data_IF_031487597264
#
_entry.id   IF_031487597264
#
_cell.length_a   1.000
_cell.length_b   1.000
_cell.length_c   1.000
_cell.angle_alpha   90.00
_cell.angle_beta   90.00
_cell.angle_gamma   90.00
#
_symmetry.space_group_name_H-M   'P 1'
#
loop_
_entity.id
_entity.type
_entity.pdbx_description
1 polymer ?
#
# COMPACT_ATOMS: atom_id res chain seq x y z
N UNK A 1 -1.32 13.91 -12.35
CA UNK A 1 -3.10 14.94 -12.10
C UNK A 1 -3.80 13.76 -11.96
N UNK A 2 -5.07 13.89 -10.84
CA UNK A 2 -5.97 13.16 -11.11
C UNK A 2 -7.23 14.04 -11.66
N UNK A 3 -6.88 13.34 -12.81
CA UNK A 3 -8.54 13.82 -13.54
C UNK A 3 -9.71 13.72 -12.71
N UNK A 4 -9.95 14.55 -11.95
CA UNK A 4 -11.53 14.73 -11.02
C UNK A 4 -12.54 14.21 -12.12
N UNK A 5 -12.76 13.01 -12.03
CA UNK A 5 -14.46 12.46 -12.55
C UNK A 5 -14.86 13.21 -11.25
N UNK A 6 -16.33 14.16 -12.32
CA UNK A 6 -17.18 14.61 -11.30
C UNK A 6 -17.74 13.82 -10.87
N UNK A 7 -17.96 13.43 -9.21
CA UNK A 7 -18.79 12.74 -8.60
C UNK A 7 -19.97 12.99 -8.38
N UNK A 8 -21.27 12.16 -8.39
CA UNK A 8 -22.32 12.34 -7.89
C UNK A 8 -22.51 13.26 -7.01
N UNK A 9 -23.33 14.57 -7.29
CA UNK A 9 -23.72 15.55 -7.05
C UNK A 9 -24.66 15.28 -5.45
N UNK A 10 -23.78 15.80 -4.29
CA UNK A 10 -25.12 15.82 -3.02
C UNK A 10 -25.48 16.98 -2.48
N UNK A 11 -26.02 17.02 -1.74
CA UNK A 11 -26.76 18.83 -1.56
C UNK A 11 -26.74 18.78 -0.19
N UNK A 12 -26.77 19.46 0.47
CA UNK A 12 -26.31 20.31 1.69
C UNK A 12 -27.23 19.22 2.37
N UNK A 13 -27.89 18.98 2.25
CA UNK A 13 -28.89 18.43 3.13
C UNK A 13 -28.80 16.83 3.39
N UNK A 14 -27.80 15.89 2.30
CA UNK A 14 -27.32 15.03 2.06
C UNK A 14 -26.02 15.09 3.02
N UNK A 15 -25.42 15.77 3.22
CA UNK A 15 -24.22 16.19 3.93
C UNK A 15 -24.53 16.17 5.30
N UNK A 16 -25.09 17.05 5.76
CA UNK A 16 -25.88 17.09 6.93
C UNK A 16 -26.58 15.90 7.60
N UNK A 17 -27.01 15.21 6.24
CA UNK A 17 -27.56 14.30 7.50
C UNK A 17 -26.22 12.74 7.51
N UNK A 18 -25.22 12.38 6.80
CA UNK A 18 -24.42 11.80 6.73
C UNK A 18 -23.82 12.11 7.80
N UNK A 19 -22.78 13.38 7.97
CA UNK A 19 -22.05 13.70 9.13
C UNK A 19 -22.81 14.17 10.31
N UNK A 20 -24.06 13.79 10.36
CA UNK A 20 -25.38 14.91 11.61
C UNK A 20 -24.35 16.12 12.16
N UNK A 21 -24.34 16.73 11.15
CA UNK A 21 -23.80 18.17 11.32
C UNK A 21 -24.96 19.04 11.66
N UNK A 22 -24.72 20.53 11.68
CA UNK A 22 -25.91 21.66 11.68
C UNK A 22 -25.35 22.34 10.82
N UNK A 23 -26.13 22.68 10.28
CA UNK A 23 -26.40 23.66 8.56
C UNK A 23 -25.94 24.99 9.73
N UNK A 24 -25.31 25.76 9.60
CA UNK A 24 -24.96 27.29 9.80
C UNK A 24 -25.25 27.83 9.02
N UNK A 25 -24.94 27.59 7.94
CA UNK A 25 -24.90 29.13 6.60
C UNK A 25 -25.00 28.12 5.54
N UNK A 26 -26.30 28.62 4.54
CA UNK A 26 -26.96 27.95 3.16
C UNK A 26 -26.58 28.82 2.53
N UNK A 27 -25.86 28.67 1.08
CA UNK A 27 -25.78 29.88 -0.26
C UNK A 27 -26.51 28.47 -1.35
N UNK A 28 -27.17 27.45 -1.09
CA UNK A 28 -27.78 26.84 -2.12
C UNK A 28 -27.38 25.99 -3.06
N UNK A 29 -25.94 25.79 -2.71
CA UNK A 29 -25.11 25.18 -4.05
C UNK A 29 -24.71 23.74 -3.48
N UNK A 30 -24.90 22.54 -4.80
CA UNK A 30 -24.02 21.62 -4.37
C UNK A 30 -23.33 21.08 -4.61
N UNK A 31 -22.66 19.62 -3.77
CA UNK A 31 -21.22 19.09 -3.86
C UNK A 31 -21.45 18.65 -5.12
N UNK A 32 -19.49 19.23 -5.34
CA UNK A 32 -19.33 18.13 -6.40
C UNK A 32 -18.24 17.51 -6.44
N UNK A 33 -17.30 18.09 -5.67
CA UNK A 33 -15.91 17.73 -5.35
C UNK A 33 -15.98 17.28 -3.68
N UNK A 34 -14.70 16.84 -3.28
CA UNK A 34 -14.53 17.03 -1.70
C UNK A 34 -13.18 17.47 -1.73
N UNK A 35 -12.74 17.96 -1.36
CA UNK A 35 -11.13 18.24 -1.08
C UNK A 35 -10.76 18.22 0.58
N UNK A 36 -9.60 18.23 1.19
CA UNK A 36 -8.65 17.99 2.36
C UNK A 36 -7.52 19.30 2.08
N UNK A 37 -7.88 19.69 0.84
CA UNK A 37 -6.47 20.57 0.71
C UNK A 37 -6.94 22.21 0.24
N UNK A 38 -6.58 23.20 0.89
CA UNK A 38 -6.80 24.44 0.10
C UNK A 38 -6.01 24.60 -1.34
N UNK A 39 -5.43 23.94 -1.39
CA UNK A 39 -4.60 23.96 -3.23
C UNK A 39 -5.21 23.44 -3.91
N UNK A 40 -6.27 22.81 -3.76
CA UNK A 40 -7.25 21.69 -4.64
C UNK A 40 -8.61 22.06 -4.42
N UNK A 41 -8.96 23.08 -4.77
CA UNK A 41 -10.26 23.59 -4.99
C UNK A 41 -10.50 23.41 -6.42
N UNK A 42 -11.87 22.99 -7.04
CA UNK A 42 -12.55 23.40 -8.16
C UNK A 42 -13.85 24.20 -7.62
N UNK A 43 -14.57 24.84 -8.87
CA UNK A 43 -16.10 25.10 -8.31
C UNK A 43 -16.48 23.96 -7.54
N UNK A 44 -17.81 23.91 -6.60
CA UNK A 44 -18.79 23.63 -5.55
C UNK A 44 -17.92 22.37 -5.24
N UNK A 45 -16.37 22.28 -4.78
CA UNK A 45 -15.70 22.07 -4.06
C UNK A 45 -16.24 22.37 -2.27
N UNK A 46 -16.26 21.39 -1.51
CA UNK A 46 -16.56 20.84 -0.27
C UNK A 46 -15.87 21.11 0.33
N UNK A 47 -14.63 21.89 0.96
CA UNK A 47 -13.65 21.56 1.68
C UNK A 47 -13.90 21.62 3.33
N UNK A 48 -12.92 20.00 3.58
CA UNK A 48 -12.99 19.20 5.24
C UNK A 48 -11.41 19.91 5.52
N UNK A 49 -11.71 20.25 6.42
CA UNK A 49 -9.92 20.94 7.34
C UNK A 49 -9.77 19.55 8.20
N UNK A 50 -9.03 18.91 8.16
CA UNK A 50 -8.36 17.83 9.05
C UNK A 50 -7.54 18.14 10.03
N UNK A 51 -7.64 17.70 11.39
CA UNK A 51 -7.01 18.30 12.17
C UNK A 51 -6.01 16.81 12.49
N UNK A 52 -4.59 17.02 11.89
CA UNK A 52 -3.60 16.11 11.90
C UNK A 52 -2.33 16.53 13.41
N UNK A 53 -1.50 15.70 13.55
CA UNK A 53 -1.02 15.64 15.18
C UNK A 53 0.03 17.00 14.78
N UNK A 54 0.76 17.12 13.68
CA UNK A 54 1.49 18.42 13.65
C UNK A 54 0.73 19.65 13.02
N UNK A 55 -0.39 19.22 12.32
CA UNK A 55 -0.87 20.44 11.96
C UNK A 55 -2.42 20.55 11.97
N UNK A 56 -3.29 21.83 12.07
CA UNK A 56 -4.66 21.68 12.44
C UNK A 56 -5.00 22.60 10.86
N UNK A 57 -5.99 22.29 9.80
CA UNK A 57 -6.31 22.19 8.54
C UNK A 57 -7.20 23.31 8.67
N UNK A 58 -7.87 23.78 10.16
CA UNK A 58 -8.74 24.72 10.09
C UNK A 58 -7.90 26.02 9.28
N UNK A 59 -6.58 26.05 10.22
CA UNK A 59 -5.73 27.37 9.52
C UNK A 59 -5.66 27.71 8.23
N UNK A 60 -6.17 26.80 7.19
CA UNK A 60 -6.31 26.98 5.67
C UNK A 60 -8.02 27.04 5.23
N UNK A 61 -8.86 27.41 5.83
CA UNK A 61 -9.90 27.72 5.49
C UNK A 61 -10.06 29.31 4.81
N UNK A 62 -9.27 29.98 5.73
CA UNK A 62 -9.37 31.30 4.51
C UNK A 62 -8.51 31.29 3.52
N UNK A 63 -7.69 30.13 2.78
CA UNK A 63 -6.57 30.30 1.82
C UNK A 63 -7.70 29.21 0.94
N UNK A 64 -8.63 28.44 1.19
CA UNK A 64 -9.58 27.53 0.30
C UNK A 64 -10.69 28.43 0.42
N UNK A 65 -11.17 29.46 1.14
CA UNK A 65 -12.47 30.52 0.37
C UNK A 65 -11.44 31.45 -0.69
N UNK A 66 -10.35 32.02 -0.04
CA UNK A 66 -9.56 32.54 -1.85
C UNK A 66 -9.34 31.89 -2.71
N UNK A 67 -9.33 30.73 -2.83
CA UNK A 67 -9.25 29.84 -3.85
C UNK A 67 -10.47 29.80 -4.46
N UNK A 68 -11.44 29.69 -4.14
CA UNK A 68 -13.04 30.08 -4.57
C UNK A 68 -13.69 29.25 -4.05
N UNK A 69 -13.19 28.31 -3.15
CA UNK A 69 -14.13 27.45 -2.04
C UNK A 69 -15.49 27.93 -1.48
N UNK A 70 -16.55 27.93 -1.45
CA UNK A 70 -17.92 28.26 -0.95
C UNK A 70 -18.28 27.33 -0.19
N UNK A 71 -18.03 26.42 -0.09
CA UNK A 71 -18.72 24.71 0.88
C UNK A 71 -17.96 24.95 2.06
N UNK A 72 -17.97 24.66 3.39
CA UNK A 72 -17.22 23.91 4.20
C UNK A 72 -17.88 23.53 5.24
N UNK A 73 -17.08 22.47 5.87
CA UNK A 73 -17.32 21.83 7.03
C UNK A 73 -16.22 22.25 8.34
N UNK A 74 -16.64 22.60 9.21
CA UNK A 74 -15.55 23.00 10.54
C UNK A 74 -15.93 22.32 11.74
N UNK A 75 -15.17 21.81 12.44
CA UNK A 75 -15.39 21.63 13.50
C UNK A 75 -16.22 22.63 14.74
N UNK A 76 -17.05 22.47 15.67
CA UNK A 76 -17.70 23.16 16.81
C UNK A 76 -16.87 24.18 17.34
N UNK A 77 -15.32 23.67 17.41
CA UNK A 77 -14.82 24.69 18.15
C UNK A 77 -14.02 25.88 17.46
N UNK A 78 -14.27 25.76 16.00
CA UNK A 78 -13.69 27.09 15.20
C UNK A 78 -14.85 27.70 14.62
N UNK A 79 -14.32 29.00 14.18
CA UNK A 79 -15.57 30.20 13.89
C UNK A 79 -14.86 30.50 12.59
N UNK A 80 -15.48 30.39 11.26
CA UNK A 80 -15.83 30.85 10.02
C UNK A 80 -16.80 31.15 9.39
N UNK A 81 -16.73 32.86 9.33
CA UNK A 81 -17.95 33.16 8.64
C UNK A 81 -17.87 34.31 7.36
N UNK A 82 -18.73 33.91 6.33
CA UNK A 82 -18.69 34.39 4.58
C UNK A 82 -19.88 34.66 4.77
N UNK A 83 -20.58 35.64 3.93
CA UNK A 83 -21.53 35.96 3.56
C UNK A 83 -22.22 35.05 2.83
N UNK A 84 -21.29 34.52 1.65
CA UNK A 84 -21.55 33.69 0.42
C UNK A 84 -21.02 32.60 0.33
N UNK A 85 -21.23 31.87 1.86
CA UNK A 85 -20.84 30.45 1.87
C UNK A 85 -21.65 29.45 2.54
N UNK A 86 -22.06 28.21 2.33
CA UNK A 86 -22.21 27.36 3.09
C UNK A 86 -21.53 26.97 3.68
N UNK A 87 -22.06 26.56 5.01
CA UNK A 87 -21.30 26.13 6.46
C UNK A 87 -21.88 25.46 7.30
N UNK A 88 -21.28 23.72 7.72
CA UNK A 88 -21.86 22.65 8.47
C UNK A 88 -20.65 22.70 9.36
N UNK A 89 -21.50 22.80 10.63
CA UNK A 89 -20.82 21.87 11.72
C UNK A 89 -20.83 20.58 12.05
N UNK A 90 -19.78 20.28 12.78
CA UNK A 90 -19.72 19.00 13.30
C UNK A 90 -18.80 18.80 14.23
N UNK A 91 -19.29 17.85 15.18
CA UNK A 91 -18.35 17.55 16.43
C UNK A 91 -16.38 16.98 15.87
N UNK A 92 -16.50 16.09 14.67
CA UNK A 92 -14.97 16.30 14.09
C UNK A 92 -15.31 15.75 12.89
N UNK A 93 -14.14 16.79 12.25
CA UNK A 93 -14.37 16.44 10.37
C UNK A 93 -13.69 15.44 10.16
N UNK A 94 -12.80 14.74 10.73
CA UNK A 94 -12.35 13.29 10.09
C UNK A 94 -13.27 12.59 10.20
N UNK A 95 -13.86 12.15 11.32
CA UNK A 95 -14.90 11.41 11.34
C UNK A 95 -15.78 11.69 10.41
N UNK A 96 -16.53 12.86 9.95
CA UNK A 96 -17.88 13.31 9.35
C UNK A 96 -16.85 13.05 7.70
N UNK A 97 -15.94 13.50 7.45
CA UNK A 97 -15.65 12.61 6.16
C UNK A 97 -15.35 11.01 6.00
N UNK A 98 -15.23 9.79 6.80
CA UNK A 98 -15.32 8.94 7.03
C UNK A 98 -16.89 8.71 6.71
N UNK A 99 -17.74 9.24 7.65
CA UNK A 99 -19.37 9.06 7.39
C UNK A 99 -19.62 9.57 6.18
N UNK A 100 -19.54 10.66 5.57
CA UNK A 100 -19.64 11.17 4.45
C UNK A 100 -19.47 10.16 3.20
N UNK A 101 -18.07 9.33 3.06
CA UNK A 101 -17.59 8.78 2.51
C UNK A 101 -18.76 7.31 2.87
N UNK A 102 -19.13 6.96 3.72
CA UNK A 102 -19.67 5.81 4.15
C UNK A 102 -21.39 6.10 2.92
N UNK A 103 -21.82 6.88 3.43
CA UNK A 103 -23.22 7.57 3.15
C UNK A 103 -22.99 8.12 1.36
N UNK A 104 -21.74 8.36 0.87
CA UNK A 104 -21.32 8.13 -0.46
C UNK A 104 -21.34 6.82 -1.20
N UNK A 105 -20.95 5.86 -0.64
CA UNK A 105 -21.02 4.24 -1.23
C UNK A 105 -22.11 3.69 -0.85
N UNK A 106 -22.81 4.25 -0.22
CA UNK A 106 -24.08 3.42 0.09
C UNK A 106 -25.18 3.87 -1.14
N UNK A 107 -24.64 4.78 -1.86
CA UNK A 107 -25.25 5.36 -3.19
C UNK A 107 -25.46 3.84 -4.17
N UNK A 108 -24.28 3.30 -4.37
CA UNK A 108 -23.26 2.71 -5.31
C UNK A 108 -23.81 0.67 -4.66
N UNK A 109 -24.19 0.12 -5.49
CA UNK A 109 -24.18 -1.72 -5.34
C UNK A 109 -22.80 -2.13 -5.72
N UNK A 110 -21.31 -1.98 -4.96
CA UNK A 110 -20.19 -1.84 -5.16
C UNK A 110 -19.55 -3.18 -3.81
N UNK A 111 -19.56 -4.61 -4.71
CA UNK A 111 -18.33 -5.36 -3.38
C UNK A 111 -17.29 -5.02 -3.10
N UNK A 112 -16.84 -4.91 -1.92
CA UNK A 112 -15.82 -4.40 -0.77
C UNK A 112 -14.81 -5.46 -0.50
N UNK A 113 -13.15 -5.82 -1.59
CA UNK A 113 -12.49 -7.02 -1.17
C UNK A 113 -11.29 -5.80 0.01
N UNK A 114 -11.23 -5.78 1.04
CA UNK A 114 -10.07 -5.66 1.23
C UNK A 114 -8.76 -6.11 1.67
N UNK A 115 -7.98 -5.38 1.29
CA UNK A 115 -6.09 -5.83 1.66
C UNK A 115 -5.26 -5.18 2.63
N UNK A 116 -5.40 -6.11 3.47
CA UNK A 116 -4.23 -5.85 4.84
C UNK A 116 -2.83 -6.85 4.70
N UNK A 117 -1.98 -6.28 5.67
CA UNK A 117 -0.66 -7.29 6.01
C UNK A 117 0.69 -6.29 6.09
N UNK A 118 1.70 -6.95 7.01
CA UNK A 118 2.77 -6.31 6.97
C UNK A 118 3.11 -5.83 5.62
N UNK A 119 3.37 -7.22 4.94
CA UNK A 119 4.48 -6.46 3.37
C UNK A 119 3.60 -6.86 2.06
N UNK A 120 3.35 -6.46 0.96
CA UNK A 120 2.94 -7.09 -0.32
C UNK A 120 1.41 -6.64 -0.44
N UNK A 121 0.93 -5.66 0.61
CA UNK A 121 -0.50 -4.89 0.52
C UNK A 121 -0.69 -4.47 -0.76
N UNK A 122 -0.04 -3.42 -1.13
CA UNK A 122 -0.28 -2.83 -2.47
C UNK A 122 0.30 -3.65 -3.44
N UNK A 123 0.88 -4.92 -3.66
CA UNK A 123 1.14 -5.68 -4.78
C UNK A 123 0.31 -6.53 -4.77
N UNK A 124 -0.80 -6.97 -4.03
CA UNK A 124 -1.89 -8.03 -3.63
C UNK A 124 -3.29 -6.99 -4.43
N UNK A 125 -3.38 -6.10 -3.81
CA UNK A 125 -4.28 -4.85 -4.43
C UNK A 125 -3.93 -4.72 -5.85
N UNK A 126 -2.73 -4.14 -6.51
CA UNK A 126 -2.80 -4.43 -8.20
C UNK A 126 -2.82 -5.06 -8.64
N UNK A 127 -2.35 -6.59 -7.40
CA UNK A 127 -3.21 -7.80 -8.83
C UNK A 127 -4.41 -8.64 -8.86
N UNK A 128 -5.30 -8.28 -7.25
CA UNK A 128 -6.32 -8.44 -7.26
C UNK A 128 -6.84 -7.86 -8.29
N UNK A 129 -7.12 -6.29 -8.03
CA UNK A 129 -7.50 -5.50 -9.12
C UNK A 129 -7.01 -5.76 -10.40
N UNK A 130 -6.03 -6.03 -11.02
CA UNK A 130 -5.93 -6.39 -12.20
C UNK A 130 -6.57 -7.03 -13.04
N UNK A 131 -6.62 -8.58 -12.01
CA UNK A 131 -7.57 -9.96 -12.21
C UNK A 131 -9.20 -9.29 -12.30
N UNK A 132 -9.53 -8.78 -11.56
CA UNK A 132 -10.65 -8.32 -11.11
C UNK A 132 -11.40 -7.45 -12.24
N UNK A 133 -10.60 -6.84 -12.82
CA UNK A 133 -11.09 -5.71 -13.66
C UNK A 133 -11.17 -6.31 -15.75
N UNK A 134 -10.81 -7.59 -15.49
CA UNK A 134 -11.14 -8.31 -16.84
C UNK A 134 -12.42 -8.29 -16.67
N UNK A 135 -12.79 -8.52 -16.11
CA UNK A 135 -14.42 -8.69 -16.11
C UNK A 135 -15.53 -7.52 -15.18
N UNK A 136 -15.05 -7.01 -14.50
CA UNK A 136 -16.26 -6.00 -13.79
C UNK A 136 -14.99 -4.71 -13.12
N UNK A 137 -15.90 -3.42 -13.72
CA UNK A 137 -15.12 -2.04 -13.78
C UNK A 137 -14.72 -1.90 -11.60
N UNK A 138 -13.60 -2.01 -11.68
CA UNK A 138 -12.80 -2.24 -10.59
C UNK A 138 -11.98 -1.00 -10.00
N UNK A 139 -12.87 -0.55 -8.71
CA UNK A 139 -12.22 0.42 -8.32
C UNK A 139 -11.04 0.28 -7.42
N UNK A 140 -9.59 0.91 -7.20
CA UNK A 140 -8.54 0.50 -5.92
C UNK A 140 -8.33 2.03 -5.60
N UNK A 141 -7.84 1.81 -4.35
CA UNK A 141 -7.30 2.88 -3.70
C UNK A 141 -5.25 3.64 -4.27
N UNK A 142 -5.55 4.57 -4.66
CA UNK A 142 -3.65 4.74 -5.00
C UNK A 142 -3.06 5.25 -4.24
N UNK A 143 -2.20 4.97 -4.41
CA UNK A 143 -0.84 5.55 -4.09
C UNK A 143 -1.14 4.90 -2.79
N UNK A 144 -0.53 5.74 -1.20
CA UNK A 144 -0.55 5.10 -0.33
C UNK A 144 -2.19 5.61 0.88
N UNK A 145 -3.26 6.00 -0.21
CA UNK A 145 -4.39 5.99 -0.17
C UNK A 145 -5.43 5.32 0.67
N UNK A 146 -4.62 4.63 1.92
CA UNK A 146 -4.85 3.25 3.11
C UNK A 146 -5.58 4.06 4.57
N UNK A 147 -5.59 4.95 4.56
CA UNK A 147 -5.35 5.58 5.69
C UNK A 147 -7.08 5.80 5.31
N UNK A 148 -7.44 6.86 7.29
CA UNK A 148 -8.55 7.34 7.52
C UNK A 148 -8.81 8.41 6.58
N UNK A 149 -7.56 9.03 5.98
CA UNK A 149 -8.15 10.23 4.52
C UNK A 149 -7.99 9.24 3.53
N UNK A 150 -7.61 8.73 2.86
CA UNK A 150 -7.22 8.36 1.55
C UNK A 150 -8.06 7.38 1.74
N UNK A 151 -8.71 6.22 2.23
CA UNK A 151 -10.12 5.58 1.89
C UNK A 151 -11.21 6.37 1.51
N UNK A 152 -11.77 7.35 2.61
CA UNK A 152 -13.30 8.42 1.72
C UNK A 152 -12.11 8.85 0.39
N UNK A 153 -11.55 9.29 0.15
CA UNK A 153 -11.15 10.42 -1.06
C UNK A 153 -10.90 9.08 -2.19
N UNK A 154 -10.69 7.74 -1.80
CA UNK A 154 -10.61 6.50 -2.92
C UNK A 154 -12.66 6.84 -3.24
N UNK A 155 -12.90 6.60 -2.36
CA UNK A 155 -14.89 6.30 -2.46
C UNK A 155 -15.48 7.34 -3.27
N UNK A 156 -14.96 8.59 -3.04
CA UNK A 156 -15.35 10.10 -3.75
C UNK A 156 -15.37 9.66 -5.17
N UNK A 157 -14.49 8.74 -5.89
CA UNK A 157 -14.41 8.42 -7.12
C UNK A 157 -15.40 7.06 -7.66
N UNK A 158 -16.15 7.09 -6.85
CA UNK A 158 -17.36 5.62 -7.08
C UNK A 158 -18.04 6.68 -8.26
N UNK A 159 -18.67 5.69 -9.38
CA UNK A 159 -20.00 6.23 -10.13
C UNK A 159 -20.63 4.74 -10.43
N UNK A 160 -21.72 4.95 -10.99
CA UNK A 160 -22.59 3.11 -11.15
C UNK A 160 -22.40 2.35 -11.90
N UNK A 161 -21.01 3.17 -12.92
CA UNK A 161 -20.27 2.05 -13.97
C UNK A 161 -19.11 0.70 -12.91
N UNK A 162 -19.12 1.24 -11.87
CA UNK A 162 -18.40 0.56 -10.89
C UNK A 162 -18.95 -0.26 -10.12
N UNK A 163 -18.68 -2.04 -10.25
CA UNK A 163 -18.75 -3.16 -9.70
C UNK A 163 -18.35 -3.69 -8.61
N UNK A 164 -17.13 -3.49 -8.44
CA UNK A 164 -16.11 -3.90 -7.26
C UNK A 164 -15.05 -2.88 -7.27
N UNK A 165 -14.63 -2.87 -5.85
CA UNK A 165 -13.65 -2.26 -5.45
C UNK A 165 -12.59 -2.68 -4.40
N UNK A 166 -11.05 -2.65 -4.67
CA UNK A 166 -9.92 -3.39 -4.02
C UNK A 166 -9.72 -2.13 -2.89
N UNK A 167 -9.62 -2.51 -2.05
CA UNK A 167 -9.14 -1.72 -0.64
C UNK A 167 -8.17 -1.85 0.23
N UNK A 168 -7.09 -1.43 -0.24
CA UNK A 168 -5.90 -1.80 1.04
C UNK A 168 -6.03 -0.85 2.04
N UNK A 169 -6.00 -1.49 3.09
CA UNK A 169 -6.09 -0.75 4.24
C UNK A 169 -4.68 -1.31 5.02
N UNK A 170 -3.54 0.31 5.48
CA UNK A 170 -2.78 0.04 6.45
C UNK A 170 -3.41 0.13 7.94
N UNK A 171 -2.44 0.16 8.62
CA UNK A 171 -2.29 0.04 10.23
C UNK A 171 -1.00 0.70 10.68
N UNK A 172 -1.67 1.75 11.81
CA UNK A 172 -0.61 2.40 12.22
C UNK A 172 -0.60 1.99 14.08
N UNK A 173 -1.74 1.67 14.10
CA UNK A 173 -2.22 1.57 15.63
C UNK A 173 -3.72 0.44 15.86
N UNK A 174 -3.92 0.25 17.09
CA UNK A 174 -4.87 -0.75 17.11
C UNK A 174 -5.90 -0.41 17.08
N UNK A 175 -7.16 -0.76 16.32
CA UNK A 175 -8.46 -0.01 15.65
C UNK A 175 -8.37 0.24 14.78
N UNK A 176 -7.57 0.91 14.23
CA UNK A 176 -7.57 1.63 12.39
C UNK A 176 -8.61 0.88 11.57
N UNK A 177 -8.64 -0.46 11.40
CA UNK A 177 -8.94 -1.74 10.72
C UNK A 177 -10.52 -1.22 11.07
N UNK A 178 -10.71 -1.31 12.37
CA UNK A 178 -12.00 -1.62 12.70
C UNK A 178 -12.63 -0.01 12.64
N UNK A 179 -11.93 1.08 12.43
CA UNK A 179 -12.60 2.23 11.68
C UNK A 179 -12.75 2.47 10.95
N UNK A 180 -11.71 1.65 9.74
CA UNK A 180 -11.84 2.00 8.05
C UNK A 180 -13.38 0.98 8.12
N UNK A 181 -13.42 -0.19 8.45
CA UNK A 181 -15.04 -0.98 8.39
C UNK A 181 -16.08 -0.10 8.85
N UNK A 182 -16.18 0.64 8.80
CA UNK A 182 -17.09 1.26 9.52
C UNK A 182 -18.03 2.09 7.94
N UNK A 183 -16.56 2.21 7.46
CA UNK A 183 -16.75 3.05 6.03
C UNK A 183 -16.74 2.20 5.03
N UNK A 184 -15.72 1.17 4.89
CA UNK A 184 -16.24 -0.03 3.76
C UNK A 184 -16.48 -1.42 4.55
N UNK A 185 -17.68 -1.65 4.20
CA UNK A 185 -18.27 -2.80 4.55
C UNK A 185 -17.48 -4.01 3.36
N UNK A 186 -16.58 -4.60 3.97
CA UNK A 186 -16.39 -5.47 2.87
C UNK A 186 -17.47 -6.99 2.95
N UNK A 187 -16.93 -7.77 1.65
CA UNK A 187 -17.25 -8.85 1.87
C UNK A 187 -16.65 -10.03 1.75
N UNK A 188 -15.38 -9.67 0.99
CA UNK A 188 -14.09 -10.58 1.30
C UNK A 188 -12.83 -9.69 1.78
N UNK A 189 -11.65 -10.52 2.42
CA UNK A 189 -10.20 -9.87 3.00
C UNK A 189 -9.42 -10.75 2.55
N UNK A 190 -8.11 -9.92 2.14
CA UNK A 190 -6.78 -10.61 1.97
C UNK A 190 -6.59 -10.19 3.06
N UNK A 191 -4.91 -10.95 4.17
CA UNK A 191 -3.89 -10.73 4.67
C UNK A 191 -2.93 -11.55 3.99
N UNK A 192 -2.01 -10.72 3.92
CA UNK A 192 -0.66 -10.99 3.14
C UNK A 192 0.10 -11.75 3.71
N UNK A 193 0.20 -11.41 4.98
CA UNK A 193 1.48 -11.84 5.91
C UNK A 193 1.20 -11.08 7.14
N UNK A 194 1.87 -11.54 8.50
CA UNK A 194 2.30 -10.90 9.71
C UNK A 194 3.54 -11.24 10.08
N UNK A 195 4.39 -9.32 9.42
CA UNK A 195 5.48 -9.13 10.01
C UNK A 195 5.85 -8.31 10.90
N UNK A 196 6.81 -7.65 10.78
CA UNK A 196 7.35 -6.46 11.94
C UNK A 196 6.74 -5.34 11.64
N UNK A 197 6.29 -4.60 10.88
CA UNK A 197 6.02 -3.49 10.02
C UNK A 197 5.22 -2.92 10.88
N UNK A 198 5.61 -1.02 11.52
CA UNK A 198 4.92 -0.53 12.64
C UNK A 198 5.14 -1.17 13.92
N UNK A 199 5.71 -2.35 14.36
CA UNK A 199 6.25 -2.75 15.33
C UNK A 199 6.64 -1.94 16.73
N UNK A 200 6.89 -0.42 16.16
CA UNK A 200 7.05 0.09 17.29
C UNK A 200 5.45 0.82 18.48
N UNK A 201 4.37 0.75 17.29
CA UNK A 201 3.27 0.74 17.67
C UNK A 201 2.19 -0.19 18.32
N UNK A 202 2.82 -1.50 18.91
CA UNK A 202 2.76 -2.67 18.90
C UNK A 202 3.65 -3.37 19.72
N UNK A 203 3.19 -3.98 20.78
CA UNK A 203 3.69 -4.53 22.12
C UNK A 203 4.96 -5.96 21.27
N UNK A 204 4.30 -6.40 20.56
CA UNK A 204 5.26 -7.55 19.86
C UNK A 204 4.05 -8.10 18.11
N UNK A 205 4.49 -8.98 17.69
CA UNK A 205 4.02 -9.47 16.23
C UNK A 205 2.64 -9.63 16.41
N UNK A 206 2.34 -10.47 17.84
CA UNK A 206 1.13 -10.91 17.97
C UNK A 206 0.24 -9.95 17.98
N UNK A 207 0.44 -8.67 18.38
CA UNK A 207 -0.69 -7.41 18.42
C UNK A 207 -0.84 -6.93 17.20
N UNK A 208 0.62 -7.25 15.95
CA UNK A 208 0.09 -6.55 14.69
C UNK A 208 -0.96 -7.67 14.51
N UNK A 209 -1.04 -9.16 14.54
CA UNK A 209 -1.50 -9.83 14.00
C UNK A 209 -3.08 -9.88 14.38
N UNK A 210 -3.42 -9.33 15.82
CA UNK A 210 -4.58 -9.43 16.41
C UNK A 210 -5.26 -8.15 15.81
N UNK A 211 -4.13 -6.84 15.64
CA UNK A 211 -4.99 -5.82 14.75
C UNK A 211 -5.30 -5.80 13.49
N UNK A 212 -4.44 -6.86 12.61
CA UNK A 212 -4.79 -7.17 11.32
C UNK A 212 -6.16 -8.15 11.11
N UNK A 213 -6.14 -8.97 12.10
CA UNK A 213 -7.44 -9.40 12.08
C UNK A 213 -8.67 -9.05 12.29
N UNK A 214 -8.92 -7.53 13.00
CA UNK A 214 -9.66 -6.84 13.04
C UNK A 214 -10.63 -6.74 11.57
N UNK A 215 -10.17 -7.10 10.40
CA UNK A 215 -10.54 -6.99 9.16
C UNK A 215 -12.10 -8.35 8.82
N UNK A 216 -11.61 -9.34 9.83
CA UNK A 216 -12.90 -10.08 9.43
C UNK A 216 -13.62 -10.26 10.95
N UNK A 217 -13.50 -9.48 11.70
CA UNK A 217 -14.19 -8.91 13.25
C UNK A 217 -15.62 -9.48 13.42
N UNK A 218 -16.39 -9.10 12.16
CA UNK A 218 -17.72 -8.82 12.00
C UNK A 218 -18.31 -9.46 10.59
N UNK A 219 -17.40 -10.17 9.55
CA UNK A 219 -17.49 -11.83 9.10
C UNK A 219 -18.54 -12.83 9.79
N UNK A 220 -19.11 -13.16 8.79
CA UNK A 220 -20.20 -14.03 9.12
C UNK A 220 -19.93 -15.40 7.57
N UNK A 221 -20.74 -16.45 7.35
CA UNK A 221 -20.54 -17.44 6.45
C UNK A 221 -20.49 -17.27 4.89
N UNK A 222 -21.48 -15.76 5.06
CA UNK A 222 -21.56 -14.86 3.65
C UNK A 222 -20.06 -14.24 3.14
N UNK A 223 -18.92 -14.10 4.40
CA UNK A 223 -17.86 -13.39 3.94
C UNK A 223 -16.49 -14.56 3.84
N UNK A 224 -15.76 -13.59 3.04
CA UNK A 224 -14.37 -14.98 3.15
C UNK A 224 -13.37 -14.61 3.44
N UNK A 225 -12.56 -15.01 4.33
CA UNK A 225 -11.35 -14.34 4.66
C UNK A 225 -10.49 -15.57 3.68
N UNK A 226 -9.07 -14.48 3.21
CA UNK A 226 -8.01 -15.18 2.35
C UNK A 226 -6.52 -14.81 2.98
N UNK A 227 -6.12 -15.79 3.52
CA UNK A 227 -4.86 -15.90 3.92
C UNK A 227 -3.72 -16.46 3.62
N UNK A 228 -2.39 -15.90 3.93
CA UNK A 228 -1.20 -16.82 3.28
C UNK A 228 -0.82 -17.75 4.48
N UNK A 229 -1.21 -19.08 3.95
CA UNK A 229 -0.95 -20.37 4.99
C UNK A 229 -0.16 -20.64 5.37
N UNK A 230 1.24 -20.03 5.04
CA UNK A 230 2.69 -20.69 5.82
C UNK A 230 3.10 -19.78 6.61
N UNK A 231 2.20 -18.35 6.46
CA UNK A 231 2.55 -17.68 7.60
C UNK A 231 2.32 -18.27 9.15
N UNK A 232 3.30 -17.95 10.14
CA UNK A 232 3.48 -18.26 11.83
C UNK A 232 2.14 -18.17 12.29
N UNK A 233 1.34 -16.97 11.61
CA UNK A 233 0.59 -16.48 12.65
C UNK A 233 -1.09 -16.77 11.95
N UNK A 234 -0.64 -16.34 10.67
CA UNK A 234 -2.29 -16.86 9.50
C UNK A 234 -2.33 -18.38 9.58
N UNK A 235 -1.32 -19.28 9.80
CA UNK A 235 -1.83 -20.61 9.64
C UNK A 235 -2.41 -21.56 11.29
N UNK A 236 -2.43 -20.99 11.96
CA UNK A 236 -3.18 -21.29 13.36
C UNK A 236 -4.78 -21.24 12.89
N UNK A 237 -5.08 -20.07 11.66
CA UNK A 237 -6.78 -19.92 11.45
C UNK A 237 -7.16 -21.71 10.72
N UNK A 238 -6.19 -22.17 10.41
CA UNK A 238 -6.56 -23.36 9.86
C UNK A 238 -7.14 -24.45 10.54
N UNK A 239 -6.93 -24.37 11.98
CA UNK A 239 -7.83 -25.44 13.35
C UNK A 239 -8.74 -24.81 13.68
N UNK A 240 -9.26 -23.13 13.71
CA UNK A 240 -10.46 -22.86 14.26
C UNK A 240 -11.35 -22.98 13.54
N UNK A 241 -12.43 -22.88 14.38
CA UNK A 241 -14.01 -22.83 14.17
C UNK A 241 -14.04 -21.50 13.64
N UNK A 242 -13.98 -21.40 12.58
CA UNK A 242 -14.40 -19.74 12.29
C UNK A 242 -15.95 -19.44 11.65
N UNK A 243 -16.44 -18.52 12.16
CA UNK A 243 -17.98 -18.47 11.73
C UNK A 243 -18.42 -17.67 10.28
N UNK A 244 -16.65 -17.45 9.49
CA UNK A 244 -16.64 -17.21 7.79
C UNK A 244 -15.91 -18.28 7.41
N UNK A 245 -16.22 -17.95 5.70
CA UNK A 245 -15.39 -19.06 4.74
C UNK A 245 -13.93 -18.72 5.39
N UNK A 246 -12.78 -19.80 5.30
CA UNK A 246 -11.36 -19.28 5.34
C UNK A 246 -10.94 -20.33 3.92
N UNK A 247 -10.44 -19.35 2.99
CA UNK A 247 -9.45 -19.35 2.03
C UNK A 247 -8.09 -20.07 2.59
N UNK A 248 -6.75 -20.28 2.24
CA UNK A 248 -5.70 -20.14 2.34
C UNK A 248 -4.27 -20.40 1.32
N UNK A 249 -3.61 -19.78 1.20
CA UNK A 249 -2.53 -20.01 0.04
C UNK A 249 -1.39 -19.96 0.51
N UNK A 250 -0.44 -20.48 -0.25
CA UNK A 250 0.72 -21.15 -0.25
C UNK A 250 1.79 -22.21 -0.86
N UNK A 251 2.66 -22.17 -0.36
CA UNK A 251 3.67 -23.35 -1.24
C UNK A 251 3.42 -24.54 -0.35
N UNK A 252 3.46 -24.59 0.80
CA UNK A 252 2.56 -25.89 1.81
C UNK A 252 1.25 -26.45 0.88
N UNK A 253 0.99 -27.81 0.79
CA UNK A 253 0.05 -28.71 0.25
C UNK A 253 -1.07 -28.47 1.08
N UNK A 254 -1.17 -28.47 2.08
CA UNK A 254 -2.42 -27.93 2.95
C UNK A 254 -3.15 -26.81 3.06
N UNK A 255 -2.74 -26.12 1.88
CA UNK A 255 -3.27 -24.63 1.11
C UNK A 255 -4.87 -24.89 0.10
N UNK A 256 -5.53 -24.32 0.37
CA UNK A 256 -6.39 -24.23 -0.40
C UNK A 256 -5.93 -24.17 -2.13
N UNK A 257 -4.77 -23.40 -2.24
CA UNK A 257 -4.35 -23.17 -3.58
C UNK A 257 -2.72 -23.25 -3.07
N UNK A 258 -2.29 -24.08 -3.64
CA UNK A 258 -0.65 -24.16 -3.75
C UNK A 258 -0.08 -23.96 -4.98
N UNK A 259 1.56 -23.85 -4.50
CA UNK A 259 2.25 -23.30 -5.77
C UNK A 259 3.11 -24.51 -6.07
N UNK A 260 2.95 -25.54 -7.48
CA UNK A 260 3.38 -26.68 -7.45
C UNK A 260 4.91 -26.67 -8.03
N UNK A 261 5.16 -25.45 -8.68
CA UNK A 261 6.63 -25.21 -9.31
C UNK A 261 6.62 -24.00 -10.28
N UNK A 262 7.56 -22.92 -9.75
CA UNK A 262 7.85 -22.11 -10.84
C UNK A 262 9.80 -21.81 -11.18
N UNK A 263 9.26 -20.87 -12.44
CA UNK A 263 10.76 -20.74 -13.21
C UNK A 263 10.35 -19.32 -12.99
N UNK A 264 11.78 -18.21 -13.06
CA UNK A 264 12.11 -17.14 -13.89
C UNK A 264 12.83 -17.04 -15.22
N UNK A 265 11.93 -16.37 -16.03
CA UNK A 265 12.14 -16.54 -17.47
C UNK A 265 11.75 -15.22 -17.89
N UNK A 266 12.83 -14.16 -18.90
CA UNK A 266 12.75 -13.22 -19.34
C UNK A 266 12.24 -12.03 -18.40
N UNK A 267 12.41 -11.97 -17.08
CA UNK A 267 11.93 -10.62 -16.32
C UNK A 267 10.48 -11.18 -15.78
N UNK A 268 9.91 -12.49 -16.12
CA UNK A 268 8.76 -12.55 -15.41
C UNK A 268 8.48 -13.93 -14.97
N UNK A 269 7.40 -14.66 -13.82
CA UNK A 269 8.01 -15.73 -12.88
C UNK A 269 6.19 -16.76 -13.93
N UNK A 270 6.77 -17.39 -14.59
CA UNK A 270 5.64 -18.99 -15.30
C UNK A 270 5.43 -19.47 -13.86
N UNK A 271 4.03 -19.98 -12.82
CA UNK A 271 4.12 -20.77 -12.25
C UNK A 271 3.03 -21.84 -12.19
N UNK A 272 3.10 -22.99 -11.52
CA UNK A 272 1.70 -24.07 -11.36
C UNK A 272 1.56 -23.84 -10.75
N UNK A 273 0.19 -24.28 -10.71
CA UNK A 273 -0.64 -23.87 -8.97
C UNK A 273 -1.38 -24.94 -8.76
N UNK A 274 -1.60 -25.75 -7.79
CA UNK A 274 -2.93 -26.54 -7.74
C UNK A 274 -4.14 -26.20 -6.95
N UNK A 275 -4.94 -26.04 -7.43
CA UNK A 275 -6.45 -25.56 -6.66
C UNK A 275 -7.62 -26.87 -7.17
N UNK A 276 -8.28 -27.26 -6.48
CA UNK A 276 -9.34 -28.39 -6.54
C UNK A 276 -9.00 -29.71 -7.08
N UNK A 277 -7.85 -30.01 -6.86
CA UNK A 277 -7.01 -31.32 -7.45
C UNK A 277 -6.44 -30.65 -9.18
N UNK A 278 -7.08 -29.87 -9.71
CA UNK A 278 -6.29 -29.65 -11.08
C UNK A 278 -5.11 -28.76 -10.92
N UNK A 279 -4.19 -28.82 -11.82
CA UNK A 279 -3.02 -27.70 -12.23
C UNK A 279 -3.26 -26.72 -13.02
N UNK A 280 -3.26 -25.72 -12.95
CA UNK A 280 -3.43 -24.56 -13.76
C UNK A 280 -1.83 -23.71 -13.85
N UNK A 281 -1.75 -23.27 -15.15
CA UNK A 281 -0.31 -22.81 -15.02
C UNK A 281 -0.53 -20.96 -15.43
N UNK A 282 0.24 -19.99 -15.03
CA UNK A 282 0.00 -18.91 -15.02
C UNK A 282 1.58 -18.30 -15.20
N UNK A 283 1.19 -17.21 -15.37
CA UNK A 283 2.26 -16.26 -15.90
C UNK A 283 2.13 -14.51 -15.07
N UNK A 284 3.66 -14.16 -14.24
CA UNK A 284 3.20 -12.62 -13.79
C UNK A 284 4.63 -12.08 -14.27
N UNK A 285 4.35 -10.36 -14.63
CA UNK A 285 5.14 -10.15 -14.97
C UNK A 285 5.83 -9.54 -13.78
N UNK A 286 6.94 -10.07 -13.10
CA UNK A 286 7.97 -10.18 -11.61
C UNK A 286 8.78 -11.06 -11.96
N UNK A 287 9.98 -10.56 -11.14
CA UNK A 287 11.38 -11.57 -10.82
C UNK A 287 10.89 -11.55 -9.35
N UNK A 288 10.24 -10.89 -8.52
CA UNK A 288 10.28 -11.15 -7.10
C UNK A 288 9.25 -12.66 -6.60
N UNK A 289 9.87 -13.66 -6.07
CA UNK A 289 9.13 -15.04 -5.83
C UNK A 289 7.90 -14.91 -5.33
N UNK A 290 7.94 -13.77 -3.87
CA UNK A 290 6.82 -13.27 -3.44
C UNK A 290 5.51 -12.89 -3.76
N UNK A 291 5.83 -12.50 -5.06
CA UNK A 291 4.63 -12.02 -5.86
C UNK A 291 3.61 -13.60 -6.35
N UNK A 292 4.11 -14.71 -6.14
CA UNK A 292 3.39 -15.98 -6.45
C UNK A 292 2.38 -16.38 -5.37
N UNK A 293 2.76 -15.26 -3.81
CA UNK A 293 1.59 -15.45 -3.16
C UNK A 293 0.66 -14.84 -2.85
N UNK A 294 0.87 -13.26 -3.19
CA UNK A 294 0.03 -12.31 -4.11
C UNK A 294 -0.91 -12.54 -5.36
N UNK A 295 -0.21 -13.00 -6.31
CA UNK A 295 -1.04 -13.84 -7.46
C UNK A 295 -1.80 -15.52 -6.81
N UNK A 296 -1.59 -15.88 -5.98
CA UNK A 296 -2.45 -16.73 -5.80
C UNK A 296 -3.85 -16.60 -4.77
N UNK A 297 -3.49 -15.73 -4.16
CA UNK A 297 -4.60 -14.96 -3.61
C UNK A 297 -5.71 -14.08 -4.39
N UNK A 298 -5.28 -13.37 -5.29
CA UNK A 298 -5.97 -12.41 -6.37
C UNK A 298 -6.63 -14.37 -7.39
N UNK A 299 -5.98 -15.36 -7.33
CA UNK A 299 -6.72 -16.67 -8.15
C UNK A 299 -7.98 -17.14 -7.43
N UNK A 300 -7.63 -16.93 -6.06
CA UNK A 300 -8.78 -17.58 -5.20
C UNK A 300 -10.05 -16.45 -5.38
N UNK A 301 -9.87 -14.83 -5.43
CA UNK A 301 -10.70 -13.82 -5.99
C UNK A 301 -11.54 -14.11 -6.48
N UNK A 302 -10.60 -14.33 -7.91
CA UNK A 302 -11.20 -14.32 -8.99
C UNK A 302 -12.24 -15.09 -9.57
N UNK A 303 -11.57 -16.87 -8.44
CA UNK A 303 -12.48 -17.49 -8.48
C UNK A 303 -13.95 -17.51 -7.52
N UNK A 304 -13.97 -16.67 -6.32
CA UNK A 304 -15.21 -15.91 -5.95
C UNK A 304 -16.30 -15.51 -6.60
N UNK A 305 -15.96 -14.74 -7.84
CA UNK A 305 -16.28 -13.52 -8.80
C UNK A 305 -16.72 -14.58 -9.74
N UNK A 306 -16.59 -15.68 -9.99
CA UNK A 306 -16.82 -16.49 -11.28
C UNK A 306 -16.04 -16.04 -12.38
N UNK A 307 -14.87 -15.75 -12.11
CA UNK A 307 -14.13 -15.44 -13.43
C UNK A 307 -13.50 -16.66 -14.18
N UNK A 308 -13.36 -16.68 -15.54
CA UNK A 308 -13.50 -17.94 -16.20
C UNK A 308 -11.59 -18.33 -15.64
N UNK A 309 -10.63 -19.41 -15.95
CA UNK A 309 -9.66 -19.18 -16.22
C UNK A 309 -8.52 -18.45 -17.41
N UNK A 310 -9.17 -18.18 -18.31
CA UNK A 310 -8.70 -17.31 -19.00
C UNK A 310 -8.64 -15.66 -18.86
N UNK A 311 -9.97 -15.64 -18.28
CA UNK A 311 -9.79 -14.22 -17.47
C UNK A 311 -8.61 -13.61 -16.70
N UNK A 312 -8.71 -14.42 -15.55
CA UNK A 312 -8.11 -14.55 -14.37
C UNK A 312 -6.49 -14.68 -15.09
N UNK A 313 -5.72 -15.59 -15.99
CA UNK A 313 -4.55 -15.64 -16.41
C UNK A 313 -4.35 -14.32 -17.28
N UNK A 314 -5.44 -13.54 -18.17
CA UNK A 314 -4.81 -12.22 -18.82
C UNK A 314 -4.68 -11.27 -17.54
N UNK A 315 -4.98 -11.23 -16.43
CA UNK A 315 -5.32 -10.55 -15.49
C UNK A 315 -4.05 -10.75 -14.73
N UNK A 316 -3.37 -11.71 -14.57
CA UNK A 316 -2.12 -11.66 -13.94
C UNK A 316 -1.23 -11.31 -14.98
N UNK A 317 -1.38 -11.83 -16.43
CA UNK A 317 -1.03 -11.13 -17.46
C UNK A 317 -0.02 -9.97 -17.71
N UNK A 318 -1.42 -8.83 -17.51
CA UNK A 318 -1.40 -7.98 -17.39
C UNK A 318 -1.29 -6.72 -16.25
N UNK A 319 -0.94 -7.39 -14.86
CA UNK A 319 -0.24 -6.56 -14.16
C UNK A 319 0.37 -5.81 -14.21
N UNK A 320 0.01 -3.93 -13.61
CA UNK A 320 0.46 -3.10 -13.77
C UNK A 320 1.19 -3.03 -12.00
N UNK A 321 2.55 -3.13 -11.41
CA UNK A 321 2.37 -2.47 -10.23
C UNK A 321 3.15 -1.23 -9.80
N UNK A 322 2.30 -0.64 -8.75
CA UNK A 322 2.81 0.46 -8.06
C UNK A 322 4.60 0.93 -8.77
N UNK A 323 4.26 1.68 -8.80
CA UNK A 323 5.97 2.38 -8.71
C UNK A 323 6.80 2.37 -7.54
N UNK A 324 8.34 2.05 -7.58
CA UNK A 324 8.84 1.46 -6.27
C UNK A 324 8.53 0.60 -5.65
N UNK A 325 7.92 -0.38 -6.40
CA UNK A 325 7.89 -2.55 -5.89
C UNK A 325 8.39 -2.97 -6.71
N UNK A 326 10.02 -2.90 -6.49
CA UNK A 326 10.71 -3.91 -7.16
C UNK A 326 10.42 -3.68 -8.80
N UNK A 327 10.57 -2.35 -9.00
CA UNK A 327 10.36 -1.77 -10.41
C UNK A 327 11.50 -1.99 -11.54
N UNK A 328 11.78 -2.86 -12.18
CA UNK A 328 13.35 -2.60 -12.79
C UNK A 328 13.06 -1.59 -14.23
N UNK A 329 14.33 -0.84 -14.32
CA UNK A 329 15.03 -0.16 -15.33
C UNK A 329 16.14 -0.38 -15.67
N UNK A 330 15.93 -1.21 -16.87
CA UNK A 330 17.05 -1.07 -17.83
C UNK A 330 17.69 -0.13 -17.88
N UNK A 331 18.46 0.11 -18.22
CA UNK A 331 19.22 1.10 -19.07
C UNK A 331 20.87 0.52 -19.76
N UNK A 332 21.39 1.23 -20.91
CA UNK A 332 22.30 0.82 -21.54
C UNK A 332 23.37 -0.07 -20.71
N UNK A 333 23.47 0.75 -19.62
CA UNK A 333 24.92 0.58 -19.04
C UNK A 333 24.76 -0.11 -17.44
N UNK A 334 23.35 -0.11 -17.00
CA UNK A 334 23.24 -0.31 -15.44
C UNK A 334 21.48 -1.27 -15.94
N UNK A 335 21.34 -1.79 -14.31
CA UNK A 335 20.05 -2.09 -14.33
C UNK A 335 19.60 -1.62 -12.92
N UNK A 336 19.07 -0.80 -12.57
CA UNK A 336 18.31 -0.39 -11.48
C UNK A 336 16.83 -1.45 -11.35
N UNK A 337 16.89 -1.37 -9.69
CA UNK A 337 15.87 -2.35 -8.88
C UNK A 337 15.26 -1.49 -8.15
N UNK A 338 14.14 -0.66 -8.62
CA UNK A 338 13.43 0.43 -7.25
C UNK A 338 12.68 -0.20 -6.65
N UNK A 339 13.03 -0.15 -5.26
CA UNK A 339 11.76 -0.67 -4.28
C UNK A 339 11.67 0.50 -3.38
N UNK A 340 11.78 1.55 -3.20
CA UNK A 340 12.33 2.83 -2.45
C UNK A 340 10.56 3.33 -2.39
N UNK A 341 9.64 2.79 -2.11
CA UNK A 341 8.37 3.45 -1.94
C UNK A 341 8.31 2.84 -0.47
N UNK A 342 8.92 1.57 0.36
CA UNK A 342 9.02 1.66 1.54
C UNK A 342 9.86 0.27 2.20
N UNK A 343 10.63 0.63 3.26
CA UNK A 343 11.42 -0.64 3.81
C UNK A 343 10.80 -1.22 5.41
N UNK A 344 11.07 -2.11 5.43
CA UNK A 344 10.90 -3.38 6.48
C UNK A 344 11.67 -3.87 6.18
N UNK A 345 12.15 -5.03 7.65
CA UNK A 345 13.31 -6.25 7.72
C UNK A 345 13.07 -7.45 5.99
N UNK A 346 12.05 -7.64 6.40
CA UNK A 346 11.32 -8.60 5.60
C UNK A 346 11.29 -8.44 4.16
N UNK A 347 11.02 -7.07 3.70
CA UNK A 347 10.55 -6.26 2.39
C UNK A 347 12.22 -5.93 1.76
N UNK A 348 13.51 -6.21 2.15
CA UNK A 348 14.42 -6.03 2.55
C UNK A 348 14.97 -7.28 2.17
N UNK A 349 14.84 -8.14 3.00
CA UNK A 349 15.39 -9.63 2.51
C UNK A 349 14.94 -9.91 1.10
N UNK A 350 13.62 -9.63 0.94
CA UNK A 350 13.10 -10.20 0.02
C UNK A 350 13.39 -9.18 -1.49
N UNK A 351 13.60 -8.38 -1.29
CA UNK A 351 14.63 -7.08 -2.48
C UNK A 351 16.39 -7.67 -3.01
N UNK A 352 16.72 -8.36 -1.81
CA UNK A 352 18.17 -8.69 -1.64
C UNK A 352 18.08 -10.03 -2.00
N UNK A 353 16.95 -10.82 -1.42
CA UNK A 353 17.39 -12.39 -2.58
C UNK A 353 16.66 -12.02 -3.78
N UNK A 354 16.20 -10.98 -4.71
CA UNK A 354 15.91 -10.49 -5.62
C UNK A 354 17.25 -10.21 -6.38
N UNK A 355 18.11 -9.45 -5.78
CA UNK A 355 19.15 -9.31 -6.27
C UNK A 355 20.27 -9.74 -6.66
N UNK A 356 20.43 -10.77 -5.74
CA UNK A 356 21.23 -11.99 -5.48
C UNK A 356 21.04 -13.19 -6.80
N UNK A 357 19.81 -12.85 -7.41
CA UNK A 357 19.47 -13.91 -9.04
C UNK A 357 20.60 -13.20 -9.92
N UNK A 358 20.96 -12.11 -9.95
CA UNK A 358 21.16 -11.75 -10.74
C UNK A 358 23.18 -12.06 -10.64
N UNK A 359 23.55 -12.00 -12.14
CA UNK A 359 24.80 -12.35 -12.63
C UNK A 359 25.84 -11.40 -12.65
N UNK A 360 25.68 -10.05 -12.64
CA UNK A 360 25.98 -9.16 -12.83
C UNK A 360 26.49 -8.60 -11.27
N UNK A 361 27.99 -7.98 -11.23
CA UNK A 361 28.38 -7.06 -10.37
C UNK A 361 26.89 -6.34 -9.55
N UNK A 362 26.51 -7.18 -8.08
CA UNK A 362 25.70 -6.45 -7.25
C UNK A 362 25.71 -5.14 -6.19
N UNK A 363 25.14 -4.11 -6.79
CA UNK A 363 25.25 -2.66 -5.81
C UNK A 363 23.73 -2.67 -4.65
N UNK A 364 23.71 -2.92 -3.35
CA UNK A 364 22.60 -2.54 -2.63
C UNK A 364 22.82 -1.11 -1.83
N UNK A 365 21.94 -0.27 -2.44
CA UNK A 365 21.60 0.72 -1.77
C UNK A 365 20.47 0.91 -0.77
N UNK A 366 20.95 1.00 0.49
CA UNK A 366 20.17 0.81 1.28
C UNK A 366 20.11 1.57 2.62
N UNK A 367 18.86 2.31 2.76
CA UNK A 367 18.91 3.44 3.90
C UNK A 367 18.12 2.50 5.52
N UNK A 368 17.75 3.79 5.91
CA UNK A 368 17.03 3.40 7.34
C UNK A 368 15.79 2.88 7.03
N UNK A 369 15.63 1.83 7.98
CA UNK A 369 14.07 1.39 8.56
C UNK A 369 13.42 2.30 9.45
N UNK A 370 12.82 3.23 8.90
CA UNK A 370 11.77 3.79 10.19
C UNK A 370 11.27 3.25 10.95
N UNK A 371 10.19 4.01 12.01
CA UNK A 371 9.46 3.47 13.07
C UNK A 371 9.65 1.81 13.54
N UNK A 372 11.07 1.94 13.52
CA UNK A 372 11.30 0.40 14.40
C UNK A 372 10.98 0.30 16.25
N UNK A 373 11.34 1.64 16.52
CA UNK A 373 11.03 1.84 17.87
C UNK A 373 12.31 1.29 18.91
N UNK A 374 12.07 0.45 19.63
CA UNK A 374 12.75 0.02 20.55
C UNK A 374 13.51 -1.32 19.67
N UNK A 375 12.91 -1.76 18.34
CA UNK A 375 13.38 -2.88 17.62
C UNK A 375 14.67 -2.53 16.45
N UNK A 376 14.78 -0.69 16.64
CA UNK A 376 15.91 -0.22 15.75
C UNK A 376 17.02 -1.04 15.06
N UNK A 377 17.82 -1.52 16.57
CA UNK A 377 19.01 -2.22 16.64
C UNK A 377 19.12 -3.21 15.99
N UNK A 378 17.92 -4.31 16.51
CA UNK A 378 17.66 -5.87 16.16
C UNK A 378 17.10 -5.74 14.61
N UNK A 379 16.47 -4.95 14.32
CA UNK A 379 16.19 -4.86 12.75
C UNK A 379 17.61 -4.91 11.91
N UNK A 380 17.87 -3.74 11.78
CA UNK A 380 18.95 -3.84 11.47
C UNK A 380 20.41 -4.33 11.26
N UNK A 381 20.81 -4.74 12.50
CA UNK A 381 21.70 -5.90 12.86
C UNK A 381 20.77 -7.12 11.76
N UNK A 382 20.04 -7.66 11.69
CA UNK A 382 19.10 -8.87 10.96
C UNK A 382 19.35 -7.98 9.30
N UNK A 383 19.12 -6.72 9.00
CA UNK A 383 19.45 -6.85 7.63
C UNK A 383 21.03 -6.93 7.44
N UNK A 384 22.24 -6.35 8.19
CA UNK A 384 23.05 -6.81 8.27
C UNK A 384 23.79 -8.02 7.25
N UNK A 385 22.92 -8.99 8.45
CA UNK A 385 22.96 -10.61 8.20
C UNK A 385 22.63 -11.01 6.56
N UNK A 386 21.52 -10.00 6.18
CA UNK A 386 20.60 -10.89 5.08
C UNK A 386 21.30 -9.93 4.00
N UNK A 387 22.57 -9.07 3.93
CA UNK A 387 23.30 -8.74 2.91
C UNK A 387 24.34 -9.52 2.53
N UNK A 388 25.06 -10.47 3.53
CA UNK A 388 26.13 -11.31 3.76
C UNK A 388 26.14 -12.25 2.22
N UNK A 389 26.89 -11.96 1.21
CA UNK A 389 26.35 -13.46 0.11
C UNK A 389 25.50 -12.62 -1.19
N UNK A 390 24.36 -11.64 -0.56
CA UNK A 390 23.61 -11.28 -1.52
C UNK A 390 24.27 -10.35 -2.41
N UNK A 391 25.31 -9.25 -2.21
CA UNK A 391 25.65 -7.63 -2.91
C UNK A 391 27.16 -7.70 -2.95
N UNK A 392 27.57 -7.41 -3.79
CA UNK A 392 29.03 -6.85 -3.79
C UNK A 392 29.42 -5.58 -3.37
N UNK A 393 28.60 -4.74 -3.90
CA UNK A 393 29.03 -3.61 -3.05
C UNK A 393 27.95 -3.16 -1.95
N UNK A 394 28.13 -2.44 -1.45
CA UNK A 394 27.18 -2.01 -0.21
C UNK A 394 27.59 -0.34 -0.15
N UNK A 395 25.99 0.37 -0.53
CA UNK A 395 26.23 1.82 0.18
C UNK A 395 25.09 1.88 1.26
N UNK A 396 25.26 2.67 2.22
CA UNK A 396 24.42 2.67 3.63
C UNK A 396 23.87 4.51 3.74
N UNK A 397 22.82 4.52 3.70
CA UNK A 397 22.26 6.13 4.35
C UNK A 397 21.39 6.38 5.64
N UNK A 398 21.82 7.20 6.23
CA UNK A 398 21.09 7.52 6.95
C UNK A 398 21.77 7.60 8.63
N UNK A 399 21.30 7.34 9.63
CA UNK A 399 21.91 7.26 10.74
C UNK A 399 21.80 5.86 11.59
N UNK A 400 20.63 5.01 11.49
CA UNK A 400 20.65 3.94 12.02
C UNK A 400 21.11 2.86 11.45
N UNK A 401 21.90 2.74 9.96
CA UNK A 401 22.39 2.40 9.37
C UNK A 401 23.77 1.94 9.87
N UNK A 402 24.42 2.28 11.07
CA UNK A 402 25.18 1.80 11.55
C UNK A 402 25.42 0.51 12.61
N UNK A 403 24.12 0.28 13.09
CA UNK A 403 23.85 -1.22 13.32
C UNK A 403 24.36 -2.07 12.02
N UNK A 404 23.62 -1.51 10.99
CA UNK A 404 24.19 -2.83 9.77
C UNK A 404 25.42 -2.50 9.51
N UNK A 405 25.85 -1.78 9.47
CA UNK A 405 27.17 -1.45 9.01
C UNK A 405 28.17 -2.48 10.37
N UNK A 406 28.34 -2.21 11.25
CA UNK A 406 28.59 -2.80 12.29
C UNK A 406 28.70 -4.85 12.31
N UNK A 407 27.18 -4.67 11.69
CA UNK A 407 26.81 -6.24 11.56
C UNK A 407 27.76 -6.97 10.41
N UNK A 408 27.09 -6.56 9.26
CA UNK A 408 28.38 -6.56 8.19
C UNK A 408 29.75 -7.19 8.16
N UNK A 409 30.95 -6.01 9.09
CA UNK A 409 31.79 -6.23 9.49
C UNK A 409 31.49 -7.19 10.16
N UNK A 410 31.27 -7.19 11.02
CA UNK A 410 31.66 -8.31 12.20
C UNK A 410 31.20 -10.05 11.31
N UNK A 411 30.48 -9.78 10.20
CA UNK A 411 30.25 -11.07 9.42
C UNK A 411 31.61 -11.16 8.09
N UNK A 412 32.70 -10.07 8.01
CA UNK A 412 33.45 -10.41 7.40
C UNK A 412 33.24 -9.62 5.87
N UNK A 413 32.40 -8.21 5.81
CA UNK A 413 32.21 -8.41 4.55
C UNK A 413 33.04 -7.18 4.03
N UNK A 414 34.08 -7.31 3.70
CA UNK A 414 34.81 -6.28 2.57
C UNK A 414 35.01 -5.01 2.59
N UNK A 415 35.32 -4.23 3.61
CA UNK A 415 35.58 -2.78 3.96
C UNK A 415 35.46 -2.14 2.70
N UNK A 416 36.15 -2.23 1.75
CA UNK A 416 36.67 -1.62 0.92
C UNK A 416 35.38 -1.34 -0.09
N UNK A 417 34.62 -2.05 0.27
CA UNK A 417 33.20 -2.22 -0.55
C UNK A 417 31.96 -1.75 -0.21
N UNK A 418 32.23 -0.93 1.17
CA UNK A 418 30.89 -0.37 1.74
C UNK A 418 31.06 1.52 1.64
N UNK A 419 30.40 1.72 1.59
CA UNK A 419 29.89 3.32 1.17
C UNK A 419 28.90 4.03 1.94
N UNK A 420 29.52 5.16 2.91
CA UNK A 420 28.55 5.35 4.49
C UNK A 420 28.09 6.96 4.02
N UNK A 421 26.67 7.37 3.59
CA UNK A 421 26.28 8.43 3.79
C UNK A 421 25.64 8.63 4.83
N UNK A 422 25.24 10.34 4.76
CA UNK A 422 24.29 10.39 5.72
C UNK A 422 22.86 10.78 4.91
N UNK A 423 22.85 11.28 3.34
CA UNK A 423 21.79 11.88 2.88
C UNK A 423 21.41 11.36 1.36
N UNK A 424 20.35 11.20 0.68
CA UNK A 424 20.32 10.86 -0.59
C UNK A 424 21.32 11.78 -1.31
N UNK A 425 21.32 12.94 -1.09
CA UNK A 425 22.05 13.95 -1.79
C UNK A 425 23.94 13.76 -1.94
N UNK A 426 24.09 13.17 -0.99
CA UNK A 426 26.09 12.30 -1.11
C UNK A 426 25.69 11.23 -1.46
N UNK A 427 25.06 10.71 -1.43
CA UNK A 427 24.51 9.54 -2.41
C UNK A 427 25.18 9.92 -3.69
N UNK A 428 24.44 10.75 -4.62
CA UNK A 428 23.82 11.43 -5.88
C UNK A 428 25.21 12.04 -6.01
N UNK A 429 26.43 12.86 -5.21
CA UNK A 429 27.20 13.22 -5.47
C UNK A 429 28.32 11.89 -6.00
N UNK A 430 28.48 10.98 -5.37
CA UNK A 430 29.80 10.20 -5.42
C UNK A 430 29.28 8.80 -5.93
N UNK A 431 28.36 8.87 -6.45
CA UNK A 431 27.51 7.30 -6.77
C UNK A 431 28.66 7.03 -8.43
N UNK A 432 28.82 7.79 -9.31
CA UNK A 432 29.26 7.98 -10.21
C UNK A 432 30.43 7.21 -10.40
N UNK A 433 31.10 7.53 -8.61
CA UNK A 433 32.64 7.22 -8.82
C UNK A 433 32.50 5.71 -8.29
N UNK A 434 31.45 4.80 -7.87
CA UNK A 434 31.37 3.73 -7.44
C UNK A 434 30.85 2.62 -8.35
N UNK A 435 30.00 3.12 -8.75
CA UNK A 435 29.12 2.56 -9.69
C UNK A 435 29.80 2.13 -11.31
N UNK A 436 29.81 0.76 -11.68
CA UNK A 436 30.51 0.43 -13.23
C UNK A 436 29.42 -0.15 -14.29
N UNK A 437 29.68 -0.07 -15.27
CA UNK A 437 29.01 -0.49 -16.55
C UNK A 437 29.21 -2.21 -16.23
N UNK A 438 27.33 -2.07 -16.41
CA UNK A 438 27.04 -3.60 -15.93
C UNK A 438 26.97 -4.20 -14.47
N UNK A 439 26.66 -3.03 -13.67
CA UNK A 439 26.13 -3.72 -12.37
C UNK A 439 24.23 -3.33 -12.56
N UNK A 440 24.08 -4.18 -11.35
CA UNK A 440 22.56 -4.19 -10.74
C UNK A 440 22.67 -3.74 -9.33
N UNK A 441 21.61 -2.15 -9.34
CA UNK A 441 21.88 -1.43 -8.80
C UNK A 441 20.55 -1.55 -8.03
N UNK A 442 20.71 -2.50 -6.54
CA UNK A 442 18.93 -2.15 -6.28
C UNK A 442 19.05 -1.13 -5.14
N UNK A 443 17.86 -0.27 -4.79
CA UNK A 443 17.58 0.64 -4.47
C UNK A 443 16.38 0.48 -2.96
N UNK A 444 16.72 0.84 -1.79
CA UNK A 444 15.49 0.31 -0.70
C UNK A 444 15.84 0.94 0.45
N UNK A 445 14.44 2.02 0.83
CA UNK A 445 14.66 2.52 2.28
C UNK A 445 13.54 3.09 2.62
N UNK A 446 12.96 3.13 4.02
CA UNK A 446 12.00 3.88 4.56
C UNK A 446 12.09 5.30 3.06
N UNK A 447 10.24 5.78 3.45
CA UNK A 447 10.20 7.02 2.43
C UNK A 447 10.71 7.78 2.78
N UNK A 448 10.57 8.54 3.87
CA UNK A 448 11.33 9.84 4.86
C UNK A 448 13.19 9.57 4.37
N UNK A 449 13.77 8.39 3.77
CA UNK A 449 15.05 8.55 3.41
C UNK A 449 15.47 8.98 1.81
N UNK A 450 14.48 9.16 0.86
CA UNK A 450 14.11 10.16 -0.15
C UNK A 450 14.92 8.79 -1.33
N UNK A 451 15.39 8.41 -1.40
CA UNK A 451 16.08 6.98 -2.30
C UNK A 451 15.66 6.73 -3.51
N UNK A 452 14.26 7.49 -3.60
CA UNK A 452 13.74 7.69 -4.90
C UNK A 452 14.10 8.77 -6.16
N UNK A 453 15.15 9.74 -5.40
CA UNK A 453 16.05 10.85 -6.07
C UNK A 453 17.11 10.07 -6.21
N UNK A 454 17.40 9.19 -5.81
CA UNK A 454 18.64 8.77 -6.40
C UNK A 454 18.50 7.53 -7.63
N UNK A 455 17.42 6.91 -7.25
CA UNK A 455 16.50 6.32 -8.88
C UNK A 455 16.30 7.62 -9.74
N UNK A 456 15.91 8.94 -10.21
CA UNK A 456 15.68 9.45 -10.82
C UNK A 456 17.20 10.04 -11.38
N UNK A 457 17.64 10.49 -10.08
CA UNK A 457 19.21 10.59 -11.17
C UNK A 457 19.70 9.55 -11.85
N UNK A 458 19.75 8.38 -11.32
CA UNK A 458 20.41 7.48 -12.04
C UNK A 458 19.68 7.42 -13.35
N UNK A 459 18.13 7.59 -13.63
CA UNK A 459 17.64 7.22 -15.02
C UNK A 459 17.86 8.30 -15.45
N UNK A 460 18.52 9.34 -15.15
CA UNK A 460 18.25 10.62 -15.60
C UNK A 460 19.26 10.10 -16.61
N UNK A 461 20.59 10.15 -15.66
CA UNK A 461 21.85 10.27 -16.03
C UNK A 461 22.56 8.98 -17.39
N UNK A 462 21.99 7.71 -17.10
CA UNK A 462 22.42 6.74 -17.65
C UNK A 462 21.58 6.67 -19.11
N UNK A 463 21.53 6.66 -20.38
CA UNK A 463 21.17 6.12 -22.31
C UNK A 463 20.31 4.47 -21.88
N UNK A 464 19.32 4.69 -22.27
CA UNK A 464 18.15 3.74 -22.17
C UNK A 464 18.66 2.72 -23.28
#
# INVERSE_FOLDING_TARGET
MYKGEIMLKLSLYEIVKATKGKLLLNNNKEVEYISTSSKDIKENTLFIPIKGEKYDGHAFLEDAYNNGCRIFIIDKNHEFYKKDISLIEVNDTLLALGSLARFYLDKFNVDLIGVTGSVGKTSTRDIIYSVLNEKYKTLKNELNYNNEIGIPKTLFNLDYSYEKAVIEMGIDKKGDISYFKTIVPLKHAVISNIGLSHIANFKNQEGIFHAKMEIAKDFNKENTLIVNGDDNFLKTLKDKKLPYNLLTYGFDKDNTIYCVSYEIVNGKINFKVNFKNKVYDYTIPSIAKHNIYNAMSAILIGNLYNLTYEEIKKGLESVSFTEGRLTIINKKDITIINDCYNASLDSIKSALNVLSTFKTRKVAILGDVLETGSYEEEIHKNIGKSIIGNTDILILVGDSIKYTYDEVIKNNFNKDNIYVFNTYEDVIKNIDNIIKKGDTILLKASHGIKLSNVVEYLDKTYEN
#
